data_IF_060969741786
#
_entry.id   IF_060969741786
#
_cell.length_a   1.000
_cell.length_b   1.000
_cell.length_c   1.000
_cell.angle_alpha   90.00
_cell.angle_beta   90.00
_cell.angle_gamma   90.00
#
_symmetry.space_group_name_H-M   'P 1'
#
loop_
_entity.id
_entity.type
_entity.pdbx_description
1 polymer ?
#
# COMPACT_ATOMS: atom_id res chain seq x y z
N UNK A 1 -13.49 12.28 6.24
CA UNK A 1 -12.61 11.85 4.92
C UNK A 1 -12.28 10.99 4.07
N UNK A 2 -12.94 10.89 3.19
CA UNK A 2 -13.27 9.45 2.15
C UNK A 2 -12.00 8.83 1.67
N UNK A 3 -11.62 7.81 1.97
CA UNK A 3 -10.51 7.03 2.08
C UNK A 3 -10.53 6.00 1.28
N UNK A 4 -9.76 5.52 -0.45
CA UNK A 4 -10.05 4.19 -1.08
C UNK A 4 -8.95 3.76 -0.59
N UNK A 5 -8.89 2.31 0.22
CA UNK A 5 -7.75 1.24 0.88
C UNK A 5 -8.11 0.44 -0.16
N UNK A 6 -6.44 -0.06 -0.86
CA UNK A 6 -6.46 -0.77 -2.16
C UNK A 6 -5.53 -1.63 -1.62
N UNK A 7 -5.75 -3.38 -1.79
CA UNK A 7 -5.12 -4.62 -1.40
C UNK A 7 -4.79 -5.09 -2.99
N UNK A 8 -3.35 -5.31 -3.11
CA UNK A 8 -2.87 -6.24 -4.47
C UNK A 8 -2.40 -7.22 -3.96
N UNK A 9 -2.98 -8.14 -2.69
CA UNK A 9 -2.86 -9.41 -2.22
C UNK A 9 -1.03 -9.69 -1.66
N UNK A 10 -0.63 -11.10 -1.41
CA UNK A 10 0.20 -11.31 -0.97
C UNK A 10 0.09 -11.68 0.32
N UNK A 11 0.94 -12.23 0.98
CA UNK A 11 1.63 -12.37 2.59
C UNK A 11 0.74 -12.43 3.34
N UNK A 12 0.67 -10.68 3.69
CA UNK A 12 -0.46 -10.14 4.62
C UNK A 12 -1.76 -11.10 4.50
N UNK A 13 -2.33 -11.56 3.21
CA UNK A 13 -3.64 -12.15 3.50
C UNK A 13 -4.05 -13.42 4.16
N UNK A 14 -2.89 -14.33 4.57
CA UNK A 14 -3.08 -15.45 4.59
C UNK A 14 -3.09 -15.55 6.35
N UNK A 15 -4.10 -16.15 6.82
CA UNK A 15 -4.69 -16.59 8.37
C UNK A 15 -4.40 -18.38 7.93
N UNK A 16 -3.49 -18.82 8.54
CA UNK A 16 -3.60 -20.11 8.95
C UNK A 16 -4.77 -20.91 9.49
N UNK A 17 -5.06 -21.90 9.39
CA UNK A 17 -6.76 -22.58 9.32
C UNK A 17 -5.56 -23.89 10.20
N UNK A 18 -5.65 -23.91 11.19
CA UNK A 18 -5.12 -25.16 12.19
C UNK A 18 -5.64 -26.48 12.05
N UNK A 19 -6.47 -26.24 11.28
CA UNK A 19 -8.24 -27.55 11.69
C UNK A 19 -8.16 -28.17 10.48
N UNK A 20 -7.70 -27.55 9.38
CA UNK A 20 -7.85 -28.37 7.83
C UNK A 20 -5.99 -28.46 7.06
N UNK A 21 -5.43 -27.25 7.73
CA UNK A 21 -4.27 -27.08 6.88
C UNK A 21 -4.48 -26.28 5.74
N UNK A 22 -5.28 -26.19 5.47
CA UNK A 22 -6.02 -24.74 4.69
C UNK A 22 -6.16 -23.81 4.45
N UNK A 23 -5.47 -22.55 3.51
CA UNK A 23 -5.16 -21.70 3.46
C UNK A 23 -6.76 -20.56 3.17
N UNK A 24 -7.39 -20.01 3.98
CA UNK A 24 -8.90 -19.20 3.56
C UNK A 24 -9.07 -17.88 4.13
N UNK A 25 -9.50 -17.54 3.00
CA UNK A 25 -9.52 -15.77 3.40
C UNK A 25 -10.86 -15.41 4.00
N UNK A 26 -10.63 -15.48 5.52
CA UNK A 26 -11.65 -15.25 6.64
C UNK A 26 -11.98 -13.52 7.56
N UNK A 27 -10.50 -13.22 7.08
CA UNK A 27 -10.72 -11.43 6.65
C UNK A 27 -9.64 -10.98 6.16
N UNK A 28 -9.66 -10.19 5.50
CA UNK A 28 -8.62 -9.00 4.96
C UNK A 28 -7.36 -8.53 6.22
N UNK A 29 -6.37 -8.77 6.76
CA UNK A 29 -5.47 -7.96 7.26
C UNK A 29 -5.84 -6.48 7.49
N UNK A 30 -6.57 -6.22 6.01
CA UNK A 30 -6.90 -4.14 6.21
C UNK A 30 -8.34 -4.35 7.06
N UNK A 31 -9.13 -5.24 7.18
CA UNK A 31 -10.09 -5.27 8.15
C UNK A 31 -9.52 -5.13 9.52
N UNK A 32 -8.72 -6.21 9.95
CA UNK A 32 -8.65 -6.30 11.54
C UNK A 32 -7.52 -5.28 11.89
N UNK A 33 -6.58 -4.49 11.00
CA UNK A 33 -5.84 -3.26 11.40
C UNK A 33 -7.16 -1.85 11.46
N UNK A 34 -7.96 -2.34 10.24
CA UNK A 34 -8.83 -0.83 10.75
C UNK A 34 -10.12 -0.93 11.57
N UNK A 35 -10.28 -2.05 12.16
CA UNK A 35 -11.33 -2.15 13.34
C UNK A 35 -10.62 -2.23 14.46
N UNK A 36 -9.41 -2.06 14.99
CA UNK A 36 -8.21 -2.31 15.76
C UNK A 36 -8.33 -0.68 16.05
N UNK A 37 -8.13 0.26 15.01
CA UNK A 37 -8.69 1.41 15.11
C UNK A 37 -9.55 2.28 15.62
N UNK A 38 -9.51 3.87 16.33
CA UNK A 38 -10.23 4.43 16.13
C UNK A 38 -10.42 5.84 15.72
N UNK A 39 -11.60 5.37 14.47
CA UNK A 39 -11.67 6.42 13.15
C UNK A 39 -12.37 7.34 13.23
N UNK A 40 -13.11 8.55 14.07
CA UNK A 40 -13.77 8.73 14.32
C UNK A 40 -14.73 9.70 12.96
N UNK A 41 -14.05 10.04 12.20
CA UNK A 41 -14.46 10.91 10.62
C UNK A 41 -13.68 10.53 9.42
N UNK A 42 -13.53 8.89 9.49
CA UNK A 42 -12.68 8.89 8.52
C UNK A 42 -13.87 7.42 7.81
N UNK A 43 -14.44 7.77 6.37
CA UNK A 43 -15.08 6.64 5.77
C UNK A 43 -13.95 6.08 4.97
N UNK A 44 -13.96 4.98 5.06
CA UNK A 44 -12.92 3.17 4.30
C UNK A 44 -13.88 2.53 3.34
N UNK A 45 -13.79 3.45 1.93
CA UNK A 45 -13.84 2.72 1.24
C UNK A 45 -12.65 0.88 0.58
N UNK A 46 -12.48 0.17 0.97
CA UNK A 46 -11.92 -1.14 0.58
C UNK A 46 -12.32 -2.19 -0.94
N UNK A 47 -11.45 -2.20 -1.39
CA UNK A 47 -10.82 -2.70 -2.65
C UNK A 47 -9.97 -4.06 -2.86
N UNK A 48 -10.18 -5.29 -2.86
CA UNK A 48 -9.10 -6.36 -2.93
C UNK A 48 -8.92 -6.19 -4.65
N UNK A 49 -7.81 -6.70 -5.24
CA UNK A 49 -8.00 -6.28 -6.45
C UNK A 49 -7.45 -7.59 -7.40
N UNK A 50 -6.05 -7.96 -6.33
CA UNK A 50 -4.83 -9.02 -7.19
C UNK A 50 -5.01 -10.00 -6.13
N UNK A 51 -4.70 -10.93 -5.87
CA UNK A 51 -4.07 -11.95 -5.09
C UNK A 51 -2.74 -13.11 -5.50
N UNK A 52 -1.84 -11.95 -5.71
CA UNK A 52 -0.46 -12.27 -6.18
C UNK A 52 0.85 -12.04 -5.02
N UNK A 53 1.96 -12.38 -5.02
CA UNK A 53 2.62 -12.06 -3.97
C UNK A 53 3.25 -10.30 -4.99
N UNK A 54 3.89 -9.86 -4.27
CA UNK A 54 4.68 -8.97 -4.96
C UNK A 54 5.82 -9.47 -6.29
N UNK A 55 6.31 -10.67 -5.95
CA UNK A 55 7.45 -11.10 -6.63
C UNK A 55 6.58 -11.75 -8.02
N UNK A 56 5.40 -12.43 -7.97
CA UNK A 56 4.74 -12.74 -9.17
C UNK A 56 4.02 -11.58 -10.01
N UNK A 57 4.32 -10.17 -9.58
CA UNK A 57 3.44 -9.41 -10.39
C UNK A 57 3.50 -8.87 -11.23
N UNK A 58 3.22 -8.80 -12.74
CA UNK A 58 3.98 -8.33 -13.77
C UNK A 58 3.22 -6.81 -14.39
N UNK A 59 3.38 -6.50 -15.38
CA UNK A 59 2.86 -5.34 -15.53
C UNK A 59 1.51 -5.54 -15.96
N UNK A 60 1.04 -6.43 -16.53
CA UNK A 60 -0.64 -6.28 -16.96
C UNK A 60 -0.94 -5.98 -14.98
N UNK A 61 -0.96 -6.86 -14.40
CA UNK A 61 -1.10 -6.31 -12.76
C UNK A 61 -1.32 -4.88 -12.25
N UNK A 62 -0.02 -4.30 -12.70
CA UNK A 62 0.79 -3.10 -12.42
C UNK A 62 -0.62 -2.01 -12.93
N UNK A 63 -0.72 -2.69 -14.66
CA UNK A 63 -1.81 -1.81 -15.18
C UNK A 63 -3.11 -1.75 -14.59
N UNK A 64 -4.15 -2.78 -14.25
CA UNK A 64 -4.67 -3.08 -13.20
C UNK A 64 -4.82 -2.19 -12.29
N UNK A 65 -4.20 -1.64 -11.32
CA UNK A 65 -3.65 -1.26 -10.19
C UNK A 65 -4.17 0.22 -10.91
N UNK A 66 -3.23 0.57 -11.87
CA UNK A 66 -3.23 2.14 -11.94
C UNK A 66 -4.71 2.54 -13.01
N UNK A 67 -5.57 1.74 -13.63
CA UNK A 67 -6.76 1.77 -14.12
C UNK A 67 -7.76 1.78 -12.53
N UNK A 68 -7.92 1.22 -11.24
CA UNK A 68 -8.12 1.16 -10.20
C UNK A 68 -7.78 3.01 -9.83
N UNK A 69 -6.75 2.78 -9.22
CA UNK A 69 -6.26 4.18 -8.36
C UNK A 69 -7.14 5.54 -9.11
N UNK A 70 -7.27 5.32 -10.80
CA UNK A 70 -7.89 6.19 -11.58
C UNK A 70 -9.43 6.31 -10.92
N UNK A 71 -9.94 4.93 -11.00
CA UNK A 71 -11.39 5.18 -10.63
C UNK A 71 -11.65 5.86 -9.17
N UNK A 72 -10.34 5.44 -8.31
CA UNK A 72 -10.56 5.91 -6.49
C UNK A 72 -10.48 7.15 -6.42
N UNK A 73 -9.85 7.71 -7.18
CA UNK A 73 -9.42 9.47 -7.33
C UNK A 73 -10.71 10.12 -7.53
N UNK A 74 -11.66 9.60 -8.45
CA UNK A 74 -12.66 10.28 -9.15
C UNK A 74 -13.52 10.50 -7.82
N UNK A 75 -13.44 9.82 -6.36
CA UNK A 75 -14.51 9.36 -5.24
C UNK A 75 -13.99 9.56 -3.96
N UNK A 76 -12.59 9.97 -3.67
CA UNK A 76 -11.95 9.82 -2.83
C UNK A 76 -10.74 10.96 -2.41
N UNK A 77 -10.62 11.76 -1.06
CA UNK A 77 -9.85 12.40 -0.97
C UNK A 77 -8.25 12.03 -0.82
N UNK A 78 -8.47 10.37 -0.69
CA UNK A 78 -7.08 9.84 -0.88
C UNK A 78 -6.92 8.32 -1.09
N UNK A 79 -6.00 7.69 -2.15
CA UNK A 79 -5.84 6.49 -1.87
C UNK A 79 -4.28 6.19 -1.06
N UNK A 80 -5.25 4.67 -0.84
CA UNK A 80 -3.88 4.35 0.25
C UNK A 80 -3.56 2.72 -0.30
N UNK A 81 -2.53 1.82 -1.29
CA UNK A 81 -2.15 0.85 -1.57
C UNK A 81 -1.85 0.24 -0.75
N UNK A 82 -2.37 -0.77 -0.39
CA UNK A 82 -1.30 -2.17 0.53
C UNK A 82 -0.73 -3.33 -0.71
N UNK A 83 0.64 -3.10 -0.66
CA UNK A 83 1.21 -3.87 -1.76
C UNK A 83 2.43 -4.45 -0.66
N UNK A 84 2.85 -5.42 -1.30
CA UNK A 84 3.93 -6.07 -1.33
C UNK A 84 5.07 -5.73 -1.40
N UNK A 85 6.28 -5.53 -0.40
CA UNK A 85 7.47 -4.48 -0.41
C UNK A 85 8.51 -4.45 -1.12
N UNK A 86 8.54 -5.89 -2.31
CA UNK A 86 9.67 -6.45 -3.19
C UNK A 86 9.05 -5.52 -4.15
N UNK A 87 8.01 -5.54 -4.80
CA UNK A 87 8.21 -4.43 -6.03
C UNK A 87 7.28 -3.40 -5.74
N UNK A 88 6.81 -2.68 -4.72
CA UNK A 88 6.42 -1.48 -3.85
C UNK A 88 6.90 -0.73 -5.15
N UNK A 89 8.54 -0.41 -5.25
CA UNK A 89 9.26 0.72 -5.89
C UNK A 89 8.88 0.82 -7.07
N UNK A 90 8.73 -0.45 -8.06
CA UNK A 90 8.49 -0.68 -9.19
C UNK A 90 7.39 -0.17 -9.41
N UNK A 91 6.16 -0.27 -9.01
CA UNK A 91 4.89 0.04 -8.99
C UNK A 91 4.57 1.50 -8.73
N UNK A 92 5.08 2.35 -8.04
CA UNK A 92 4.78 3.25 -7.47
C UNK A 92 5.83 4.22 -9.14
N UNK A 93 6.53 3.88 -9.35
CA UNK A 93 7.74 4.49 -10.50
C UNK A 93 6.76 4.55 -11.51
N UNK A 94 5.84 3.52 -12.07
CA UNK A 94 5.01 3.06 -12.98
C UNK A 94 3.68 4.17 -12.59
N UNK A 95 3.22 4.33 -11.53
CA UNK A 95 2.05 4.93 -11.61
C UNK A 95 2.44 6.87 -11.01
N UNK A 96 3.57 6.87 -10.99
CA UNK A 96 4.29 8.28 -11.56
C UNK A 96 4.78 9.11 -12.57
N UNK A 97 4.90 7.93 -13.10
CA UNK A 97 5.17 8.47 -14.88
C UNK A 97 3.95 8.43 -15.19
N UNK A 98 3.22 7.70 -15.05
CA UNK A 98 1.31 7.48 -15.82
C UNK A 98 0.43 8.21 -15.30
N UNK A 99 0.66 8.59 -14.03
CA UNK A 99 -0.51 9.66 -13.97
C UNK A 99 0.04 11.12 -13.13
N UNK A 100 0.14 12.14 -14.53
CA UNK A 100 0.70 13.18 -14.77
C UNK A 100 0.17 14.14 -13.62
N UNK A 101 -1.31 14.48 -13.05
CA UNK A 101 -1.93 15.08 -12.13
C UNK A 101 -2.73 14.36 -11.68
N UNK A 102 -2.52 13.64 -10.33
CA UNK A 102 -3.13 13.34 -8.96
C UNK A 102 -3.95 14.07 -8.55
N UNK A 103 -5.57 13.89 -8.25
CA UNK A 103 -6.41 14.53 -7.91
C UNK A 103 -6.37 14.69 -6.24
N UNK A 104 -5.56 13.98 -5.80
CA UNK A 104 -5.66 13.07 -4.28
C UNK A 104 -4.22 12.27 -4.05
N UNK A 105 -3.63 12.73 -2.99
CA UNK A 105 -2.59 11.62 -2.32
C UNK A 105 -2.70 10.49 -3.00
N UNK A 106 -1.46 9.55 -3.06
CA UNK A 106 -1.79 8.15 -3.42
C UNK A 106 -0.46 7.79 -2.69
N UNK A 107 -1.09 6.88 -1.90
CA UNK A 107 0.23 6.67 -1.01
C UNK A 107 0.33 4.72 -0.90
N UNK A 108 1.57 4.56 -1.45
CA UNK A 108 1.62 2.78 -1.10
C UNK A 108 2.50 2.77 0.05
N UNK A 109 1.87 1.57 0.64
CA UNK A 109 2.40 1.30 1.91
C UNK A 109 1.99 -0.35 2.07
N UNK A 110 3.03 -1.05 3.10
CA UNK A 110 3.08 -2.62 3.44
C UNK A 110 3.68 -2.92 4.40
N UNK A 111 4.21 -3.86 4.78
CA UNK A 111 4.74 -4.73 5.55
C UNK A 111 6.19 -5.08 5.08
N UNK A 112 7.50 -4.94 5.81
CA UNK A 112 8.45 -6.33 5.73
C UNK A 112 8.33 -7.12 6.44
N UNK A 113 7.78 -7.45 7.96
CA UNK A 113 7.10 -8.47 8.24
C UNK A 113 5.63 -8.81 8.31
N UNK A 114 4.69 -9.89 8.00
CA UNK A 114 3.77 -10.85 8.00
C UNK A 114 2.95 -9.81 9.33
N UNK A 115 1.94 -9.52 9.02
CA UNK A 115 0.82 -9.37 10.40
C UNK A 115 0.63 -10.44 11.23
N UNK A 116 0.90 -11.53 10.39
CA UNK A 116 0.68 -12.59 11.87
C UNK A 116 1.66 -12.60 13.18
N UNK A 117 2.97 -12.39 13.00
CA UNK A 117 3.95 -12.17 13.70
C UNK A 117 3.56 -11.01 14.75
N UNK A 118 4.06 -11.31 16.41
CA UNK A 118 3.71 -10.12 17.22
C UNK A 118 4.72 -8.70 17.14
N UNK A 119 5.33 -8.62 16.42
CA UNK A 119 6.99 -7.74 16.12
C UNK A 119 6.04 -7.11 14.56
N UNK A 120 5.30 -7.11 13.62
CA UNK A 120 4.93 -7.22 12.61
C UNK A 120 4.93 -5.34 12.54
N UNK A 121 5.76 -4.60 11.20
CA UNK A 121 5.57 -3.20 10.75
C UNK A 121 4.07 -3.00 10.23
N UNK A 122 3.49 -3.67 9.99
CA UNK A 122 2.32 -3.68 9.60
C UNK A 122 0.90 -2.19 9.72
N UNK A 123 1.14 -2.90 11.00
CA UNK A 123 0.17 -1.98 12.08
C UNK A 123 0.51 -0.15 12.00
N UNK A 124 1.73 -0.20 12.16
CA UNK A 124 2.67 0.97 12.41
C UNK A 124 2.55 1.53 10.94
N UNK A 125 2.87 1.10 9.99
CA UNK A 125 2.41 1.28 8.18
C UNK A 125 1.50 2.30 7.95
N UNK A 126 0.14 1.01 8.42
CA UNK A 126 -0.91 1.13 7.70
C UNK A 126 -1.59 2.95 8.33
N UNK A 127 -1.23 2.75 9.82
CA UNK A 127 -1.72 4.06 10.74
C UNK A 127 -0.92 5.34 9.88
N UNK A 128 0.10 5.16 10.02
CA UNK A 128 1.36 6.20 9.06
C UNK A 128 0.77 6.66 7.82
N UNK A 129 0.31 5.54 7.23
CA UNK A 129 -0.17 5.67 5.97
C UNK A 129 -1.40 6.68 6.23
N UNK A 130 -2.07 6.70 6.57
CA UNK A 130 -3.70 6.66 6.92
C UNK A 130 -3.82 8.47 7.98
N UNK A 131 -2.89 8.95 8.41
CA UNK A 131 -1.98 9.83 9.12
C UNK A 131 -2.05 10.83 7.79
N UNK A 132 -0.70 9.92 6.88
CA UNK A 132 -0.23 10.72 6.22
C UNK A 132 -1.45 11.13 4.68
N UNK A 133 -2.42 10.65 4.55
CA UNK A 133 -3.59 11.05 4.00
C UNK A 133 -4.12 12.25 4.16
N UNK A 134 -4.11 12.93 5.25
CA UNK A 134 -4.89 14.03 6.15
C UNK A 134 -3.87 14.83 5.38
N UNK A 135 -2.43 14.75 5.76
CA UNK A 135 -1.62 15.83 5.31
C UNK A 135 -1.09 16.41 3.75
N UNK A 136 -0.68 15.25 3.45
CA UNK A 136 0.35 15.28 1.90
C UNK A 136 -0.90 16.09 0.90
N UNK A 137 -0.38 16.49 -0.05
CA UNK A 137 -0.75 17.37 -0.74
C UNK A 137 -1.24 16.36 -2.11
N UNK A 138 -2.06 16.24 -3.50
CA UNK A 138 -1.49 15.42 -4.23
C UNK A 138 -0.42 15.29 -4.55
N UNK A 139 0.02 14.10 -4.57
CA UNK A 139 1.24 13.16 -5.25
C UNK A 139 1.10 11.86 -4.99
N UNK A 140 2.28 11.30 -5.45
CA UNK A 140 2.53 9.71 -5.67
C UNK A 140 3.24 9.41 -4.23
N UNK A 141 3.17 8.79 -3.11
CA UNK A 141 4.41 8.39 -2.07
C UNK A 141 4.32 6.98 -1.69
N UNK A 142 5.50 6.66 -0.74
CA UNK A 142 5.68 5.91 -0.20
C UNK A 142 5.79 6.12 1.24
N UNK A 143 4.83 5.05 1.65
CA UNK A 143 5.05 5.67 3.07
C UNK A 143 5.32 4.75 4.29
N UNK A 144 6.24 4.47 4.97
CA UNK A 144 6.59 3.13 5.63
C UNK A 144 7.64 3.53 6.69
N UNK A 145 7.78 2.92 7.93
CA UNK A 145 8.68 3.37 9.09
C UNK A 145 8.65 4.74 8.96
N UNK A 146 7.89 5.47 9.65
CA UNK A 146 8.04 7.15 10.15
C UNK A 146 8.41 7.96 8.83
N UNK A 147 8.40 7.25 7.71
CA UNK A 147 9.08 8.04 6.57
C UNK A 147 8.12 8.43 5.61
N UNK A 148 7.72 9.78 4.79
CA UNK A 148 7.16 9.95 3.85
C UNK A 148 7.99 10.10 2.85
N UNK A 149 7.91 9.35 1.39
CA UNK A 149 9.06 9.58 0.12
C UNK A 149 7.96 9.11 -1.05
N UNK A 150 8.09 11.11 -1.89
CA UNK A 150 7.72 11.14 -2.77
C UNK A 150 8.03 10.19 -4.23
N UNK A 151 7.56 9.96 -5.10
CA UNK A 151 8.20 9.34 -5.73
C UNK A 151 8.09 10.54 -7.05
N UNK A 152 9.17 10.06 -7.99
CA UNK A 152 10.11 9.34 -8.27
C UNK A 152 11.44 9.07 -7.53
N UNK A 153 12.30 8.34 -7.80
CA UNK A 153 13.55 8.18 -7.05
C UNK A 153 13.22 7.28 -5.47
N UNK A 154 12.00 6.36 -5.73
CA UNK A 154 12.30 5.59 -4.25
C UNK A 154 12.49 4.38 -4.44
N UNK A 155 13.19 3.78 -3.37
CA UNK A 155 14.05 2.24 -3.48
C UNK A 155 14.19 1.48 -1.74
N UNK A 156 14.01 0.43 -2.28
CA UNK A 156 14.02 -1.01 -1.13
C UNK A 156 15.30 -0.65 -0.91
N UNK A 157 15.79 -0.55 0.35
CA UNK A 157 17.20 -1.12 1.01
C UNK A 157 16.94 -2.07 1.53
N UNK A 158 17.30 -2.98 1.11
CA UNK A 158 17.26 -4.79 1.16
C UNK A 158 17.95 -4.61 2.45
N UNK A 159 18.91 -4.06 3.31
CA UNK A 159 19.93 -4.59 4.06
C UNK A 159 19.62 -3.75 5.69
N UNK A 160 18.60 -2.56 4.88
CA UNK A 160 18.15 -1.79 5.99
C UNK A 160 16.88 -2.07 6.94
N UNK A 161 15.96 -2.96 5.12
CA UNK A 161 14.44 -3.67 5.24
C UNK A 161 13.60 -2.45 5.51
N UNK A 162 13.97 -1.47 4.19
CA UNK A 162 13.38 -0.32 4.72
C UNK A 162 13.31 0.46 2.76
N UNK A 163 12.93 1.90 3.03
CA UNK A 163 12.81 2.66 1.76
C UNK A 163 13.61 3.68 2.06
N UNK A 164 14.10 4.00 1.03
CA UNK A 164 15.13 5.28 0.64
C UNK A 164 15.04 6.08 -0.81
N UNK A 165 15.25 7.34 0.01
CA UNK A 165 14.91 8.42 -1.66
C UNK A 165 16.60 8.49 -1.92
N UNK A 166 16.30 7.60 -3.66
CA UNK A 166 18.05 7.77 -3.96
C UNK A 166 17.84 9.13 -4.71
N UNK A 167 19.21 9.85 -5.12
CA UNK A 167 19.38 10.80 -5.80
C UNK A 167 18.80 10.53 -7.56
N UNK A 168 18.58 11.13 -8.07
CA UNK A 168 18.55 11.39 -9.73
C UNK A 168 19.80 11.16 -10.20
N UNK A 169 20.43 9.91 -10.91
CA UNK A 169 21.68 10.30 -11.68
C UNK A 169 21.33 11.25 -12.59
N UNK A 170 22.06 12.47 -13.04
CA UNK A 170 22.30 13.14 -13.76
C UNK A 170 21.90 12.84 -14.90
N UNK A 171 21.10 12.54 -15.93
CA UNK A 171 21.37 12.27 -17.59
C UNK A 171 21.86 13.60 -18.08
#
# INVERSE_FOLDING_TARGET
>A
MKITMISTGGTIEKTYNELDGSLSNYSSVMVRIINSLRLPDLEIMQQSIIFKDSLDMDDNDREIIQRIVNQAMKSSEAVIILHGTDTLEITGEKLYNEIEKPACPIILTGAMQPFVFKDTDAMQNVTEALLAARLLTPGIYAVMHNRVLAFPNVKKDRKAGTFIKTMAEKR
#
